data_IF_921726004673
#
_entry.id   IF_921726004673
#
_cell.length_a   1.000
_cell.length_b   1.000
_cell.length_c   1.000
_cell.angle_alpha   90.00
_cell.angle_beta   90.00
_cell.angle_gamma   90.00
#
_symmetry.space_group_name_H-M   'P 1'
#
loop_
_entity.id
_entity.type
_entity.pdbx_description
1 polymer ?
#
# COMPACT_ATOMS: atom_id res chain seq x y z
N UNK A 1 11.10 3.96 14.95
CA UNK A 1 11.99 2.73 14.10
C UNK A 1 12.04 3.66 13.36
N UNK A 2 14.13 3.66 12.99
CA UNK A 2 14.66 4.29 11.42
C UNK A 2 14.64 3.29 10.74
N UNK A 3 14.90 3.50 9.46
CA UNK A 3 15.07 3.22 8.47
C UNK A 3 16.78 3.44 7.94
N UNK A 4 17.42 2.23 8.45
CA UNK A 4 18.65 1.79 7.81
C UNK A 4 19.11 1.71 6.46
N UNK A 5 18.31 1.13 6.06
CA UNK A 5 18.55 0.86 4.43
C UNK A 5 17.09 0.33 3.53
N UNK A 6 17.02 0.89 2.18
CA UNK A 6 15.60 0.28 1.71
C UNK A 6 16.17 -0.57 0.16
N UNK A 7 16.10 -1.29 -0.32
CA UNK A 7 17.02 -1.67 -1.40
C UNK A 7 15.73 -2.68 -2.06
N UNK A 8 16.11 -2.64 -3.83
CA UNK A 8 14.77 -3.24 -4.45
C UNK A 8 15.64 -4.65 -4.89
N UNK A 9 14.36 -5.87 -4.29
CA UNK A 9 15.13 -6.82 -4.41
C UNK A 9 14.97 -7.55 -6.02
N UNK A 10 13.38 -7.57 -6.16
CA UNK A 10 13.17 -8.42 -7.61
C UNK A 10 11.40 -7.79 -7.55
N UNK A 11 11.30 -8.43 -9.40
CA UNK A 11 9.58 -7.95 -9.84
C UNK A 11 9.16 -9.54 -10.14
N UNK A 12 8.12 -9.35 -10.13
CA UNK A 12 7.61 -11.02 -9.82
C UNK A 12 6.35 -11.13 -10.64
N UNK A 13 6.36 -12.00 -11.67
CA UNK A 13 4.64 -12.14 -12.55
C UNK A 13 3.76 -13.53 -11.87
N UNK A 14 4.72 -14.02 -11.30
CA UNK A 14 3.89 -15.50 -10.83
C UNK A 14 4.17 -15.60 -9.06
N UNK A 15 3.84 -16.59 -8.18
CA UNK A 15 4.02 -16.74 -6.73
C UNK A 15 5.64 -17.53 -6.85
N UNK A 16 5.82 -18.81 -7.78
CA UNK A 16 7.12 -18.81 -7.41
C UNK A 16 8.86 -18.29 -7.68
N UNK A 17 8.05 -16.93 -8.17
CA UNK A 17 9.16 -15.74 -8.14
C UNK A 17 8.79 -15.06 -6.99
N UNK A 18 8.57 -15.17 -6.22
CA UNK A 18 8.24 -14.61 -4.11
C UNK A 18 9.82 -14.98 -3.90
N UNK A 19 10.50 -13.65 -3.18
CA UNK A 19 11.64 -14.20 -1.79
C UNK A 19 11.23 -15.34 -1.47
N UNK A 20 11.99 -16.25 -0.98
CA UNK A 20 12.14 -17.42 -0.17
C UNK A 20 12.29 -16.92 1.42
N UNK A 21 12.79 -15.83 1.81
CA UNK A 21 12.71 -15.33 3.11
C UNK A 21 11.72 -15.18 3.62
N UNK A 22 11.30 -15.86 4.61
CA UNK A 22 10.08 -16.02 5.56
C UNK A 22 10.17 -14.28 6.45
N UNK A 23 10.76 -13.17 5.64
CA UNK A 23 10.44 -11.93 6.56
C UNK A 23 8.70 -11.78 6.75
N UNK A 24 8.62 -11.08 7.30
CA UNK A 24 7.09 -10.11 7.34
C UNK A 24 7.20 -9.41 6.17
N UNK A 25 5.96 -8.77 5.04
CA UNK A 25 5.87 -8.23 4.43
C UNK A 25 4.31 -7.77 4.41
N UNK A 26 4.68 -5.90 3.97
CA UNK A 26 2.98 -5.34 3.89
C UNK A 26 3.22 -4.88 2.80
N UNK A 27 1.86 -5.12 2.00
CA UNK A 27 1.68 -5.06 0.94
C UNK A 27 1.05 -3.13 0.72
N UNK A 28 1.72 -2.78 -0.63
CA UNK A 28 0.58 -1.68 -0.91
C UNK A 28 -0.10 -1.77 -2.04
N UNK A 29 -1.27 -1.09 -1.84
CA UNK A 29 -2.39 -1.19 -3.04
C UNK A 29 -2.91 0.31 -3.41
N UNK A 30 -3.61 0.56 -4.33
CA UNK A 30 -4.40 1.58 -4.84
C UNK A 30 -4.51 1.52 -6.09
N UNK A 31 -5.42 2.42 -6.66
CA UNK A 31 -5.78 2.81 -7.93
C UNK A 31 -4.78 3.75 -8.79
N UNK A 32 -4.52 3.36 -9.65
CA UNK A 32 -3.67 4.06 -10.78
C UNK A 32 -3.56 5.88 -10.72
N UNK A 33 -1.90 5.70 -10.46
CA UNK A 33 -2.13 7.71 -10.06
C UNK A 33 -2.56 8.01 -8.27
N UNK A 34 -2.95 7.14 -7.95
CA UNK A 34 -3.20 7.02 -6.41
C UNK A 34 -1.60 8.15 -5.61
N UNK A 35 -0.68 8.01 -6.08
CA UNK A 35 0.61 8.40 -5.45
C UNK A 35 1.27 7.37 -4.86
N UNK A 36 0.77 5.48 -5.12
CA UNK A 36 1.61 4.52 -4.49
C UNK A 36 3.11 4.53 -4.73
N UNK A 37 3.85 4.41 -5.96
CA UNK A 37 5.03 4.83 -5.46
C UNK A 37 5.68 6.06 -5.24
N UNK A 38 5.07 7.39 -4.87
CA UNK A 38 5.45 8.63 -4.54
C UNK A 38 5.30 8.03 -3.26
N UNK A 39 4.19 7.59 -2.62
CA UNK A 39 4.72 7.13 -1.39
C UNK A 39 5.40 6.32 -0.62
N UNK A 40 5.94 5.45 -1.52
CA UNK A 40 6.76 4.24 -1.01
C UNK A 40 8.39 5.28 -1.02
N UNK A 41 8.81 5.89 -2.26
CA UNK A 41 9.86 6.37 -1.87
C UNK A 41 9.81 7.46 -0.57
N UNK A 42 8.83 8.42 -0.47
CA UNK A 42 8.76 9.32 0.71
C UNK A 42 8.60 8.67 1.83
N UNK A 43 8.09 7.55 2.04
CA UNK A 43 8.45 6.47 3.13
C UNK A 43 9.35 6.25 3.31
N UNK A 44 10.20 5.42 2.61
CA UNK A 44 11.68 4.80 2.73
C UNK A 44 12.74 5.45 3.00
N UNK A 45 12.29 7.53 2.00
CA UNK A 45 13.62 8.15 2.36
C UNK A 45 14.21 8.00 1.20
N UNK A 46 14.13 7.19 -0.29
CA UNK A 46 14.42 7.23 -1.03
C UNK A 46 13.79 7.52 -2.50
N UNK A 47 14.99 8.35 -3.23
CA UNK A 47 14.28 9.04 -4.36
C UNK A 47 14.19 7.86 -5.52
N UNK A 48 13.17 7.76 -6.41
CA UNK A 48 13.00 6.31 -7.70
C UNK A 48 13.57 4.97 -7.46
N UNK A 49 13.02 4.69 -6.17
CA UNK A 49 13.65 3.66 -5.57
C UNK A 49 12.10 2.78 -5.93
N UNK A 50 11.00 3.09 -5.83
CA UNK A 50 9.97 2.56 -6.63
C UNK A 50 9.98 3.84 -8.02
N UNK A 51 9.11 3.12 -9.15
CA UNK A 51 9.63 3.93 -10.11
C UNK A 51 7.95 4.81 -10.30
N UNK A 52 8.39 5.98 -10.10
CA UNK A 52 7.19 6.82 -10.23
C UNK A 52 7.09 7.02 -11.80
N UNK A 53 5.44 6.45 -12.51
CA UNK A 53 5.36 7.00 -13.87
C UNK A 53 4.16 7.48 -14.24
N UNK A 54 4.11 8.52 -14.95
CA UNK A 54 2.82 9.24 -15.56
C UNK A 54 1.80 8.70 -16.27
N UNK A 55 2.38 7.35 -17.26
CA UNK A 55 2.29 6.99 -17.98
C UNK A 55 1.28 5.43 -17.06
N UNK A 56 -0.29 5.78 -17.03
CA UNK A 56 -0.33 4.98 -16.74
C UNK A 56 -0.23 3.00 -17.00
N UNK A 57 -1.02 2.26 -16.07
CA UNK A 57 -0.87 0.67 -16.58
C UNK A 57 1.39 0.12 -16.69
N UNK A 58 2.16 1.24 -15.96
CA UNK A 58 3.76 0.46 -16.04
C UNK A 58 4.05 -0.97 -15.14
N UNK A 59 3.05 -0.37 -13.80
CA UNK A 59 3.41 -1.76 -12.79
C UNK A 59 2.73 -2.84 -13.23
N UNK A 60 3.06 -3.93 -14.06
CA UNK A 60 2.41 -5.04 -14.26
C UNK A 60 3.09 -6.29 -13.70
N UNK A 61 3.76 -6.24 -12.52
CA UNK A 61 4.43 -6.88 -11.81
C UNK A 61 4.63 -6.26 -9.82
N UNK A 62 4.64 -7.31 -9.52
CA UNK A 62 4.81 -7.07 -7.85
C UNK A 62 6.03 -7.07 -7.65
N UNK A 63 6.35 -5.39 -6.90
CA UNK A 63 7.89 -5.26 -6.95
C UNK A 63 7.75 -5.32 -5.43
N UNK A 64 9.18 -6.14 -4.96
CA UNK A 64 9.53 -6.21 -3.85
C UNK A 64 10.73 -5.48 -3.53
N UNK A 65 10.78 -4.97 -2.02
CA UNK A 65 11.39 -4.04 -1.59
C UNK A 65 12.12 -4.49 0.02
N UNK A 66 13.51 -4.86 0.24
CA UNK A 66 13.58 -4.91 1.44
C UNK A 66 14.42 -4.05 2.54
N UNK A 67 13.34 -3.54 3.30
CA UNK A 67 13.99 -2.68 4.34
C UNK A 67 14.31 -3.47 5.61
N UNK A 68 15.78 -2.56 5.77
CA UNK A 68 16.51 -3.13 7.38
C UNK A 68 16.13 -1.55 7.76
N UNK A 69 16.00 -2.24 9.28
CA UNK A 69 15.65 -0.47 10.34
C UNK A 69 16.69 -1.01 11.55
N UNK A 70 16.62 -0.06 12.53
CA UNK A 70 17.10 0.17 13.86
C UNK A 70 16.14 -0.80 15.09
N UNK A 71 14.84 -1.13 14.48
CA UNK A 71 14.18 -1.96 15.32
C UNK A 71 14.62 -3.63 15.53
N UNK A 72 15.30 -3.59 17.09
CA UNK A 72 15.60 -5.18 16.98
C UNK A 72 14.90 -6.11 17.19
N UNK A 73 13.38 -5.91 17.09
CA UNK A 73 11.99 -6.85 16.84
C UNK A 73 11.81 -7.05 15.70
N UNK A 74 11.89 -5.67 14.58
CA UNK A 74 12.00 -5.86 13.51
C UNK A 74 13.17 -5.41 12.33
N UNK A 75 14.01 -6.42 12.62
CA UNK A 75 15.52 -5.99 11.64
C UNK A 75 15.07 -5.83 10.67
N UNK A 76 14.47 -6.88 9.51
CA UNK A 76 14.07 -6.85 8.45
C UNK A 76 12.23 -7.07 7.88
N UNK A 77 11.89 -6.29 6.61
CA UNK A 77 10.64 -6.90 6.63
C UNK A 77 10.76 -6.54 4.99
N UNK A 78 9.81 -7.09 4.08
CA UNK A 78 8.87 -6.18 2.85
C UNK A 78 8.30 -5.85 2.64
N UNK A 79 8.38 -4.11 1.93
CA UNK A 79 7.45 -3.72 1.52
C UNK A 79 7.15 -4.35 0.15
N UNK A 80 6.29 -4.40 -0.31
CA UNK A 80 5.27 -5.06 -1.24
C UNK A 80 4.58 -3.85 -2.10
N UNK A 81 5.41 -3.57 -3.74
CA UNK A 81 4.53 -2.40 -4.47
C UNK A 81 3.61 -3.09 -5.06
N UNK A 82 2.22 -3.52 -5.12
CA UNK A 82 1.04 -4.65 -5.88
C UNK A 82 0.73 -3.38 -7.26
N UNK A 83 0.45 -3.89 -8.25
CA UNK A 83 -0.15 -3.51 -9.41
C UNK A 83 -1.59 -2.13 -8.87
N UNK A 84 -1.27 -1.01 -9.94
CA UNK A 84 -2.35 -0.17 -9.48
C UNK A 84 -3.38 -0.82 -10.44
N UNK A 85 -4.95 -1.18 -9.81
CA UNK A 85 -6.25 -1.22 -9.94
C UNK A 85 -6.54 0.18 -10.79
N UNK A 86 -7.69 -0.26 -11.77
CA UNK A 86 -8.73 0.78 -12.09
C UNK A 86 -7.98 1.70 -14.18
N UNK A 87 -6.75 0.95 -14.29
CA UNK A 87 -6.68 1.43 -15.58
C UNK A 87 -7.13 1.27 -16.75
N UNK A 88 -7.75 2.39 -17.64
CA UNK A 88 -8.96 1.87 -18.52
C UNK A 88 -8.50 1.99 -19.79
N UNK A 89 -6.91 1.69 -20.04
CA UNK A 89 -6.33 1.77 -21.41
C UNK A 89 -5.53 0.26 -21.16
N UNK A 90 -5.64 -0.56 -20.24
CA UNK A 90 -5.30 -1.98 -19.93
C UNK A 90 -6.33 -2.90 -20.20
N UNK A 91 -6.04 -3.84 -21.36
CA UNK A 91 -7.04 -4.85 -22.37
C UNK A 91 -7.99 -5.51 -21.10
N UNK A 92 -8.53 -5.95 -21.15
CA UNK A 92 -9.76 -6.84 -20.64
C UNK A 92 -8.54 -7.88 -20.21
N UNK A 93 -8.09 -8.62 -20.93
CA UNK A 93 -7.11 -9.78 -20.51
C UNK A 93 -6.00 -9.77 -19.82
N UNK A 94 -5.40 -8.75 -19.97
CA UNK A 94 -4.40 -8.35 -18.79
C UNK A 94 -5.05 -8.09 -17.13
N UNK A 95 -5.95 -6.92 -17.66
CA UNK A 95 -6.55 -6.65 -16.07
C UNK A 95 -7.15 -8.32 -15.21
N UNK A 96 -7.67 -9.57 -16.22
CA UNK A 96 -8.04 -10.61 -15.75
C UNK A 96 -7.00 -11.37 -15.23
N UNK A 97 -5.96 -11.02 -15.68
CA UNK A 97 -4.24 -11.79 -14.84
C UNK A 97 -3.81 -11.04 -13.90
N UNK A 98 -4.47 -10.08 -13.34
CA UNK A 98 -3.80 -9.28 -11.94
C UNK A 98 -4.19 -9.64 -10.90
N UNK A 99 -5.84 -9.97 -10.94
CA UNK A 99 -6.49 -10.08 -9.78
C UNK A 99 -6.53 -11.21 -9.25
N UNK A 100 -6.47 -12.31 -10.18
CA UNK A 100 -5.61 -13.73 -9.28
C UNK A 100 -4.50 -13.49 -8.88
N UNK A 101 -3.16 -12.77 -9.62
CA UNK A 101 -2.04 -12.96 -9.01
C UNK A 101 -1.67 -12.05 -7.58
N UNK A 102 -2.38 -10.81 -7.56
CA UNK A 102 -2.45 -10.28 -6.11
C UNK A 102 -3.17 -11.10 -5.08
N UNK A 103 -4.44 -11.57 -5.21
CA UNK A 103 -5.08 -12.83 -4.37
C UNK A 103 -4.37 -13.85 -3.94
N UNK A 104 -3.57 -14.57 -5.29
CA UNK A 104 -2.67 -15.77 -4.85
C UNK A 104 -1.22 -15.02 -4.14
N UNK A 105 -0.67 -13.58 -4.52
CA UNK A 105 0.20 -13.15 -3.22
C UNK A 105 -0.44 -13.40 -1.94
N UNK A 106 -1.26 -12.54 -1.85
CA UNK A 106 -2.34 -11.35 -0.38
C UNK A 106 -2.42 -13.40 0.14
N UNK A 107 -2.96 -14.09 0.27
CA UNK A 107 -3.76 -15.31 0.58
C UNK A 107 -2.41 -16.31 0.82
N UNK A 108 -1.47 -16.75 -0.47
CA UNK A 108 -0.92 -17.51 -0.37
C UNK A 108 0.70 -17.59 0.20
N UNK A 109 0.31 -16.26 0.57
CA UNK A 109 2.40 -16.08 1.43
C UNK A 109 1.96 -16.02 3.02
N UNK A 110 2.51 -16.74 4.10
CA UNK A 110 2.62 -16.42 5.04
C UNK A 110 3.38 -15.53 5.75
N UNK A 111 4.29 -14.96 5.08
CA UNK A 111 4.83 -13.54 5.22
C UNK A 111 4.11 -12.21 5.47
N UNK A 112 3.05 -12.08 4.73
CA UNK A 112 1.85 -11.29 4.51
C UNK A 112 1.36 -10.87 5.95
N UNK A 113 1.82 -9.81 6.33
CA UNK A 113 1.06 -9.43 7.88
C UNK A 113 -0.09 -8.21 7.62
N UNK A 114 -0.38 -7.63 6.28
CA UNK A 114 -1.61 -6.83 6.03
C UNK A 114 -0.98 -5.63 4.70
N UNK A 115 -2.32 -4.74 4.32
CA UNK A 115 -2.28 -4.55 3.29
C UNK A 115 -2.47 -2.80 3.63
N UNK A 116 -1.73 -2.39 2.84
CA UNK A 116 -2.20 -0.34 2.75
C UNK A 116 -2.34 -0.24 1.45
N UNK A 117 -4.00 0.15 2.15
CA UNK A 117 -4.76 0.58 0.46
C UNK A 117 -5.06 1.86 0.72
N UNK A 118 -3.98 2.26 -0.65
CA UNK A 118 -4.02 3.87 -1.13
C UNK A 118 -5.42 4.28 -1.44
N UNK A 119 -6.00 5.35 -1.36
CA UNK A 119 -7.18 6.21 -1.72
C UNK A 119 -6.51 7.68 -1.80
N UNK A 120 -7.23 8.25 -2.78
CA UNK A 120 -7.02 9.84 -2.66
C UNK A 120 -7.92 10.74 -1.57
N UNK A 121 -7.36 11.44 -1.06
CA UNK A 121 -7.87 12.11 0.42
C UNK A 121 -8.88 13.19 -0.34
N UNK A 122 -8.72 13.59 -1.27
CA UNK A 122 -9.90 14.12 -2.19
C UNK A 122 -11.41 14.06 -3.14
N UNK A 123 -11.41 12.29 -3.04
CA UNK A 123 -11.98 11.66 -3.20
C UNK A 123 -12.07 10.16 -4.24
N UNK A 124 -13.56 9.75 -3.52
CA UNK A 124 -13.47 8.04 -3.91
C UNK A 124 -13.93 7.69 -5.45
N UNK A 125 -13.49 6.85 -6.04
CA UNK A 125 -14.21 6.24 -7.32
C UNK A 125 -14.68 4.85 -6.76
N UNK A 126 -15.61 4.34 -7.63
CA UNK A 126 -17.03 3.03 -7.22
C UNK A 126 -15.57 1.65 -6.89
N UNK A 127 -14.19 1.60 -7.91
CA UNK A 127 -13.55 0.58 -7.69
C UNK A 127 -12.28 0.57 -6.37
N UNK A 128 -12.75 1.95 -5.50
CA UNK A 128 -11.72 1.87 -4.76
C UNK A 128 -12.69 1.04 -3.28
N UNK A 129 -13.97 1.34 -3.49
CA UNK A 129 -14.97 0.47 -2.82
C UNK A 129 -14.97 -0.89 -2.66
N UNK A 130 -14.77 -1.53 -4.39
CA UNK A 130 -14.91 -2.76 -4.57
C UNK A 130 -13.27 -3.54 -4.08
N UNK A 131 -12.39 -2.65 -4.37
CA UNK A 131 -11.04 -3.39 -3.75
C UNK A 131 -11.36 -3.25 -2.31
N UNK A 132 -11.57 -2.26 -1.49
CA UNK A 132 -11.60 -2.03 -0.04
C UNK A 132 -12.89 -3.49 0.39
N UNK A 133 -13.45 -3.40 -0.17
CA UNK A 133 -14.44 -4.76 0.35
C UNK A 133 -14.05 -5.72 -0.15
N UNK A 134 -13.14 -6.22 -1.21
CA UNK A 134 -12.47 -7.65 -1.44
C UNK A 134 -11.30 -7.45 -0.51
N UNK A 135 -10.75 -6.76 0.13
CA UNK A 135 -9.83 -6.85 0.98
C UNK A 135 -10.37 -7.19 2.29
N UNK A 136 -10.93 -6.22 2.86
CA UNK A 136 -11.81 -6.79 4.44
C UNK A 136 -12.65 -8.07 4.07
N UNK A 137 -13.35 -8.75 3.05
CA UNK A 137 -13.63 -10.22 3.32
C UNK A 137 -12.68 -11.48 2.88
N UNK A 138 -11.66 -10.77 2.79
CA UNK A 138 -10.08 -11.75 2.61
C UNK A 138 -9.55 -12.10 4.08
N UNK A 139 -9.76 -11.12 5.03
CA UNK A 139 -9.40 -11.42 6.63
C UNK A 139 -7.98 -11.07 6.92
N UNK A 140 -7.56 -10.23 5.66
CA UNK A 140 -6.05 -9.58 5.87
C UNK A 140 -6.41 -8.17 6.64
N UNK A 141 -5.42 -8.28 7.38
CA UNK A 141 -5.39 -6.56 8.45
C UNK A 141 -5.08 -5.77 6.60
N UNK A 142 -6.30 -4.58 7.19
CA UNK A 142 -6.09 -3.38 6.51
C UNK A 142 -5.98 -2.06 6.88
N UNK A 143 -5.10 -1.27 6.57
CA UNK A 143 -4.71 -0.13 6.85
C UNK A 143 -5.50 0.88 5.75
N UNK A 144 -6.30 1.82 5.68
CA UNK A 144 -6.36 3.04 4.95
C UNK A 144 -5.22 3.91 4.90
N UNK A 145 -5.16 4.25 3.57
CA UNK A 145 -3.92 5.36 3.44
C UNK A 145 -4.96 6.51 2.74
N UNK A 146 -5.04 7.92 3.24
CA UNK A 146 -5.58 9.08 2.34
C UNK A 146 -4.17 9.30 2.36
N UNK A 147 -3.92 9.26 0.29
CA UNK A 147 -2.85 10.45 0.00
C UNK A 147 -3.05 11.66 -0.02
N UNK A 148 -2.13 12.22 -0.80
CA UNK A 148 -2.21 13.82 -1.25
C UNK A 148 -3.00 14.93 -0.65
N UNK A 149 -2.77 14.48 1.05
CA UNK A 149 -3.25 15.56 2.02
C UNK A 149 -2.96 16.69 2.02
N UNK A 150 -1.93 16.80 1.31
CA UNK A 150 -1.53 18.43 1.28
C UNK A 150 -2.69 19.35 -0.05
N UNK A 151 -3.54 18.69 -0.43
CA UNK A 151 -4.14 18.90 -1.44
C UNK A 151 -5.47 19.34 -0.71
N UNK A 152 -5.59 19.23 0.50
CA UNK A 152 -6.65 19.54 1.51
C UNK A 152 -6.51 20.41 2.37
N UNK A 153 -7.21 21.83 3.08
CA UNK A 153 -6.81 22.23 4.23
C UNK A 153 -7.26 21.44 5.27
N UNK A 154 -7.03 21.92 6.46
CA UNK A 154 -6.96 21.01 7.55
C UNK A 154 -8.51 20.78 8.32
N UNK A 155 -9.18 21.87 7.85
CA UNK A 155 -10.44 21.27 8.11
C UNK A 155 -11.13 20.35 7.20
N UNK A 156 -10.57 20.51 5.75
CA UNK A 156 -11.13 19.69 4.95
C UNK A 156 -10.60 18.11 4.89
N UNK A 157 -9.21 17.87 5.68
CA UNK A 157 -8.82 16.53 5.97
C UNK A 157 -9.63 16.04 6.55
N UNK A 158 -10.30 16.64 8.17
CA UNK A 158 -10.88 16.08 9.15
C UNK A 158 -12.21 15.28 8.17
N UNK A 159 -13.02 15.96 7.64
CA UNK A 159 -13.93 15.94 6.87
C UNK A 159 -13.84 14.72 6.31
N UNK A 160 -12.81 14.41 5.34
CA UNK A 160 -12.34 13.97 4.08
C UNK A 160 -12.23 12.44 4.96
N UNK A 161 -11.45 12.45 6.15
CA UNK A 161 -11.34 10.58 6.84
C UNK A 161 -12.79 10.67 7.42
N UNK A 162 -13.44 11.36 8.08
CA UNK A 162 -14.72 10.54 8.58
C UNK A 162 -15.41 10.14 6.93
N UNK A 163 -15.49 10.65 5.89
CA UNK A 163 -16.26 10.53 4.55
C UNK A 163 -15.75 9.18 4.12
N UNK A 164 -14.09 9.50 4.19
CA UNK A 164 -13.52 7.76 3.81
C UNK A 164 -14.02 6.54 5.11
N UNK A 165 -14.47 6.88 6.23
CA UNK A 165 -15.30 5.91 7.08
C UNK A 165 -16.12 5.04 6.82
N UNK A 166 -17.00 6.51 6.51
CA UNK A 166 -18.46 6.32 6.51
C UNK A 166 -18.78 5.52 4.83
N UNK A 167 -17.68 6.00 3.67
CA UNK A 167 -17.91 5.20 2.16
C UNK A 167 -17.34 3.69 2.31
N UNK A 168 -16.22 3.55 3.46
CA UNK A 168 -15.80 1.97 3.05
C UNK A 168 -16.61 0.82 3.98
N UNK A 169 -17.59 1.60 5.29
CA UNK A 169 -18.55 1.17 6.70
C UNK A 169 -17.09 0.60 7.10
N UNK A 170 -16.28 1.31 7.65
CA UNK A 170 -15.29 1.00 8.72
C UNK A 170 -15.60 1.68 10.05
N UNK A 171 -15.69 0.64 10.88
CA UNK A 171 -15.38 1.37 12.50
C UNK A 171 -15.12 2.80 12.69
N UNK A 172 -15.67 3.80 12.93
CA UNK A 172 -15.51 5.50 13.68
C UNK A 172 -14.28 5.11 14.48
N UNK A 173 -13.99 3.92 15.04
CA UNK A 173 -12.44 4.24 15.86
C UNK A 173 -11.37 3.16 14.40
N UNK A 174 -11.78 3.07 13.16
CA UNK A 174 -10.63 2.23 12.18
C UNK A 174 -9.42 3.41 11.92
N UNK A 175 -8.76 2.72 11.79
CA UNK A 175 -7.08 3.84 11.68
C UNK A 175 -7.04 4.18 9.87
N UNK A 176 -7.44 5.54 9.65
CA UNK A 176 -7.14 6.31 8.64
C UNK A 176 -6.08 7.18 8.82
N UNK A 177 -5.26 6.95 7.60
CA UNK A 177 -3.77 7.68 8.05
C UNK A 177 -4.04 8.48 6.54
N UNK A 178 -3.71 10.19 7.05
CA UNK A 178 -3.36 10.89 6.29
C UNK A 178 -2.12 11.27 5.72
N UNK A 179 -1.39 10.92 4.56
CA UNK A 179 -0.41 11.27 4.14
C UNK A 179 0.04 12.26 3.09
N UNK A 180 1.00 12.84 3.01
CA UNK A 180 1.53 13.53 2.07
C UNK A 180 2.88 13.29 1.58
N UNK A 181 2.61 12.60 0.48
CA UNK A 181 4.55 12.34 -0.43
C UNK A 181 5.28 13.86 -0.71
N UNK A 182 4.76 15.19 -0.52
CA UNK A 182 5.15 16.86 -0.62
C UNK A 182 5.58 17.18 1.01
N UNK A 183 4.63 17.03 1.67
CA UNK A 183 5.04 17.60 3.02
C UNK A 183 5.84 16.54 4.16
N UNK A 184 5.61 14.79 4.00
CA UNK A 184 6.05 14.30 4.57
C UNK A 184 4.76 13.99 6.10
N UNK A 185 4.15 14.87 5.39
CA UNK A 185 2.89 14.42 6.64
C UNK A 185 2.66 13.36 7.27
N UNK A 186 2.41 12.80 8.19
CA UNK A 186 1.98 11.32 8.32
C UNK A 186 2.76 10.55 8.23
N UNK A 187 3.93 10.79 8.19
CA UNK A 187 4.70 9.70 7.70
C UNK A 187 5.14 8.66 9.12
N UNK A 188 5.22 9.53 10.24
CA UNK A 188 5.58 8.93 11.93
C UNK A 188 4.58 8.00 12.16
N UNK A 189 2.91 8.48 11.97
CA UNK A 189 1.88 8.03 12.18
C UNK A 189 1.93 6.62 11.19
N UNK A 190 2.43 6.66 10.50
CA UNK A 190 2.07 5.54 9.21
C UNK A 190 3.17 4.70 9.61
N UNK A 191 4.55 4.69 9.83
CA UNK A 191 5.58 3.98 10.65
C UNK A 191 4.82 3.30 11.54
N UNK A 192 4.37 3.88 12.81
CA UNK A 192 3.92 3.46 13.77
C UNK A 192 2.60 2.27 13.51
N UNK A 193 1.80 2.58 12.75
CA UNK A 193 0.48 1.47 12.14
C UNK A 193 1.66 0.52 11.40
N UNK A 194 2.53 0.91 10.37
CA UNK A 194 3.34 -0.87 10.07
C UNK A 194 3.81 -1.22 10.79
N UNK A 195 4.81 -0.75 11.79
CA UNK A 195 5.40 -1.23 12.97
C UNK A 195 4.56 -1.94 13.41
N UNK A 196 3.37 -1.96 13.85
CA UNK A 196 2.52 -2.28 14.74
C UNK A 196 1.94 -3.69 13.92
N UNK A 197 1.16 -3.31 12.55
CA UNK A 197 0.86 -4.56 11.83
C UNK A 197 2.44 -5.41 11.30
N UNK A 198 3.82 -5.33 11.38
CA UNK A 198 4.73 -6.41 10.80
C UNK A 198 4.89 -6.85 12.50
N UNK A 199 4.58 -6.43 13.85
CA UNK A 199 4.88 -7.40 14.54
C UNK A 199 3.70 -8.13 15.07
N UNK A 200 2.57 -8.05 14.51
CA UNK A 200 1.58 -8.98 15.14
C UNK A 200 1.39 -10.42 14.07
N UNK A 201 1.52 -11.19 15.23
CA UNK A 201 1.54 -12.60 14.24
C UNK A 201 -0.47 -12.92 13.87
N UNK A 202 0.39 -13.67 12.75
CA UNK A 202 -1.24 -13.70 12.20
C UNK A 202 -1.86 -15.04 12.88
#
# INVERSE_FOLDING_TARGET
>A
MKILSAEFVKSCERPDQFPKDRLPAVAFIGRSNVGKSSLINSLLRRKGLARVSRTPGKTQMINVFRVTTDDPRIRQFFVVDLPGYGYAKVSKTIRAGWQPMIEQYLTGSDGVRGVLQLVDSRGTERRDGEAVGWLLRSGIPVLLVATKSDKLTRSERAGSLAALREVFGLPGDADVVAYSSVTHEGRDELWQAIRKMVMSDV
#
